data_IF_560941236178
#
_entry.id   IF_560941236178
#
_cell.length_a   1.000
_cell.length_b   1.000
_cell.length_c   1.000
_cell.angle_alpha   90.00
_cell.angle_beta   90.00
_cell.angle_gamma   90.00
#
_symmetry.space_group_name_H-M   'P 1'
#
loop_
_entity.id
_entity.type
_entity.pdbx_description
1 polymer ?
#
# COMPACT_ATOMS: atom_id res chain seq x y z
N UNK A 1 28.29 14.74 -28.23
CA UNK A 1 28.81 14.46 -26.47
C UNK A 1 27.21 14.66 -26.50
N UNK A 2 26.98 13.39 -25.70
CA UNK A 2 25.84 13.19 -24.90
C UNK A 2 25.96 13.70 -23.62
N UNK A 3 25.01 14.54 -23.17
CA UNK A 3 25.16 14.83 -21.73
C UNK A 3 24.40 14.02 -20.91
N UNK A 4 24.97 12.92 -20.44
CA UNK A 4 24.36 12.52 -19.64
C UNK A 4 24.05 13.43 -18.94
N UNK A 5 22.54 13.33 -18.04
CA UNK A 5 21.65 14.20 -17.03
C UNK A 5 22.54 13.58 -15.65
N UNK A 6 23.49 13.92 -15.10
CA UNK A 6 23.83 13.78 -13.65
C UNK A 6 22.84 13.53 -13.02
N UNK A 7 21.73 12.00 -12.69
CA UNK A 7 20.81 11.69 -12.10
C UNK A 7 21.56 11.46 -10.78
N UNK A 8 20.90 12.15 -9.67
CA UNK A 8 21.03 11.85 -8.33
C UNK A 8 20.94 10.46 -8.10
N UNK A 9 22.04 9.47 -7.73
CA UNK A 9 21.42 8.00 -7.24
C UNK A 9 20.80 7.68 -6.79
N UNK A 10 19.89 8.92 -5.57
CA UNK A 10 18.72 8.71 -5.09
C UNK A 10 17.82 9.67 -4.99
N UNK A 11 16.73 9.04 -5.77
CA UNK A 11 15.71 10.01 -6.12
C UNK A 11 14.39 10.18 -4.95
N UNK A 12 13.65 10.96 -5.00
CA UNK A 12 12.43 10.92 -4.18
C UNK A 12 11.65 10.10 -4.67
N UNK A 13 11.15 8.98 -3.74
CA UNK A 13 10.33 8.04 -3.64
C UNK A 13 9.12 8.16 -2.81
N UNK A 14 7.61 7.72 -2.93
CA UNK A 14 6.98 7.51 -1.60
C UNK A 14 7.04 5.97 -1.72
N UNK A 15 7.22 5.25 -0.45
CA UNK A 15 7.26 3.94 -0.50
C UNK A 15 6.32 3.41 0.54
N UNK A 16 5.75 2.08 0.19
CA UNK A 16 5.15 1.09 0.98
C UNK A 16 5.69 0.04 1.32
N UNK A 17 5.80 -0.41 2.61
CA UNK A 17 6.17 -1.58 2.84
C UNK A 17 5.53 -2.42 4.17
N UNK A 18 5.31 -3.51 3.23
CA UNK A 18 4.19 -4.32 4.04
C UNK A 18 4.70 -5.48 4.64
N UNK A 19 3.96 -5.92 5.57
CA UNK A 19 4.95 -7.59 6.47
C UNK A 19 3.63 -7.83 6.51
N UNK A 20 3.70 -9.79 6.37
CA UNK A 20 2.52 -10.74 6.78
C UNK A 20 3.22 -10.97 8.03
N UNK A 21 1.56 -10.44 9.21
CA UNK A 21 1.33 -10.86 10.47
C UNK A 21 1.54 -12.82 10.27
N UNK A 22 2.28 -13.12 11.05
CA UNK A 22 2.21 -14.53 11.72
C UNK A 22 2.74 -15.46 10.89
N UNK A 23 3.22 -15.20 9.27
CA UNK A 23 3.91 -15.74 8.43
C UNK A 23 4.90 -16.94 8.58
N UNK A 24 6.10 -16.65 9.23
CA UNK A 24 7.40 -17.98 9.76
C UNK A 24 6.40 -18.90 10.49
N UNK A 25 5.34 -18.75 10.91
CA UNK A 25 5.09 -19.83 11.73
C UNK A 25 3.88 -20.85 10.35
N UNK A 26 2.97 -19.76 9.69
CA UNK A 26 2.15 -20.20 8.93
C UNK A 26 2.75 -21.24 8.17
N UNK A 27 3.53 -20.57 7.07
CA UNK A 27 4.37 -21.33 6.12
C UNK A 27 4.83 -22.78 6.32
N UNK A 28 4.83 -22.87 7.40
CA UNK A 28 5.54 -24.43 7.68
C UNK A 28 4.17 -25.37 8.11
N UNK A 29 3.14 -24.73 8.07
CA UNK A 29 2.20 -25.96 7.75
C UNK A 29 1.09 -25.54 6.65
N UNK A 30 1.54 -24.75 6.07
CA UNK A 30 0.73 -24.35 4.48
C UNK A 30 1.05 -25.55 3.42
N UNK A 31 -0.60 -25.86 2.52
CA UNK A 31 -0.28 -26.64 1.79
C UNK A 31 0.16 -25.75 0.34
N UNK A 32 0.34 -26.51 -0.63
CA UNK A 32 0.32 -25.90 -1.91
C UNK A 32 -0.63 -24.90 -2.66
N UNK A 33 -1.48 -25.05 -2.18
CA UNK A 33 -2.71 -24.40 -2.34
C UNK A 33 -2.93 -23.17 -1.97
N UNK A 34 -2.39 -22.66 -0.92
CA UNK A 34 -1.65 -21.21 -0.11
C UNK A 34 -0.76 -21.01 -0.38
N UNK A 35 0.18 -21.68 -0.55
CA UNK A 35 1.40 -20.74 -1.33
C UNK A 35 1.43 -20.40 -2.77
N UNK A 36 0.26 -21.34 -3.71
CA UNK A 36 0.31 -20.63 -4.91
C UNK A 36 -0.50 -19.16 -4.66
N UNK A 37 -1.73 -19.06 -4.18
CA UNK A 37 -2.47 -18.15 -3.84
C UNK A 37 -1.39 -16.93 -3.79
N UNK A 38 -0.56 -17.10 -2.44
CA UNK A 38 0.47 -15.73 -2.25
C UNK A 38 0.90 -15.62 -3.16
N UNK A 39 1.92 -16.64 -3.83
CA UNK A 39 2.96 -16.19 -4.86
C UNK A 39 2.48 -15.52 -6.05
N UNK A 40 0.97 -15.99 -6.67
CA UNK A 40 0.44 -15.27 -7.91
C UNK A 40 -0.26 -14.09 -7.35
N UNK A 41 -0.48 -13.47 -6.43
CA UNK A 41 -0.66 -12.25 -5.88
C UNK A 41 0.57 -11.55 -6.02
N UNK A 42 1.43 -12.10 -5.11
CA UNK A 42 2.73 -10.91 -5.57
C UNK A 42 3.15 -10.68 -6.95
N UNK A 43 3.56 -12.20 -7.71
CA UNK A 43 3.63 -11.73 -9.17
C UNK A 43 2.92 -10.69 -9.86
N UNK A 44 1.49 -11.14 -9.78
CA UNK A 44 0.65 -10.05 -10.72
C UNK A 44 0.63 -9.25 -9.86
N UNK A 45 0.91 -8.40 -8.89
CA UNK A 45 1.25 -7.07 -8.46
C UNK A 45 2.25 -6.66 -9.19
N UNK A 46 3.27 -7.63 -9.29
CA UNK A 46 4.51 -7.00 -9.37
C UNK A 46 4.60 -6.94 -11.38
N UNK A 47 3.67 -7.49 -11.99
CA UNK A 47 3.43 -7.31 -13.36
C UNK A 47 2.59 -6.66 -13.91
N UNK A 48 1.29 -6.38 -13.00
CA UNK A 48 -0.16 -5.91 -13.34
C UNK A 48 0.32 -3.93 -12.91
N UNK A 49 1.04 -3.74 -11.95
CA UNK A 49 1.22 -2.29 -12.11
C UNK A 49 2.11 -1.46 -13.09
N UNK A 50 1.35 -1.13 -13.87
CA UNK A 50 1.92 -0.39 -14.43
C UNK A 50 2.12 0.88 -14.16
N UNK A 51 3.08 1.81 -15.68
CA UNK A 51 3.05 3.13 -15.47
C UNK A 51 1.88 3.93 -15.87
N UNK A 52 1.28 4.97 -14.94
CA UNK A 52 0.23 5.99 -15.37
C UNK A 52 0.87 7.31 -15.60
N UNK A 53 0.35 7.98 -16.66
CA UNK A 53 0.21 9.40 -16.71
C UNK A 53 -0.04 10.57 -15.88
N UNK A 54 0.58 11.43 -15.75
CA UNK A 54 0.36 12.95 -14.84
C UNK A 54 0.18 13.90 -15.77
N UNK A 55 -0.76 14.34 -16.11
CA UNK A 55 -1.01 15.50 -17.16
C UNK A 55 -1.21 16.71 -16.50
N UNK A 56 -0.34 17.71 -16.52
CA UNK A 56 -0.55 18.74 -16.16
C UNK A 56 -1.02 19.99 -17.12
N UNK A 57 -1.99 20.93 -16.74
CA UNK A 57 -2.71 22.11 -17.83
C UNK A 57 -2.13 23.17 -17.55
N UNK A 58 -1.88 24.15 -17.83
CA UNK A 58 -1.48 26.01 -17.26
C UNK A 58 -3.12 26.44 -18.64
N UNK A 59 -3.18 27.48 -17.92
CA UNK A 59 -4.40 28.63 -18.46
C UNK A 59 -3.85 29.29 -19.06
N UNK A 60 -2.41 29.14 -19.57
CA UNK A 60 -1.47 29.67 -20.43
C UNK A 60 -1.16 28.71 -21.47
N UNK A 61 -1.73 27.97 -21.67
CA UNK A 61 -1.25 26.54 -22.83
C UNK A 61 0.00 25.99 -23.01
N UNK A 62 0.35 26.02 -21.80
CA UNK A 62 1.52 24.64 -21.19
C UNK A 62 0.40 23.84 -20.68
N UNK A 63 1.25 22.51 -21.41
CA UNK A 63 1.00 21.33 -20.88
C UNK A 63 2.22 20.81 -20.66
N UNK A 64 2.10 20.20 -19.22
CA UNK A 64 3.30 18.70 -19.55
C UNK A 64 2.61 17.29 -18.81
N UNK A 65 3.49 17.06 -19.69
CA UNK A 65 3.07 14.88 -18.72
C UNK A 65 4.54 14.17 -18.35
N UNK A 66 4.06 13.29 -17.54
CA UNK A 66 5.33 12.96 -16.48
C UNK A 66 4.55 11.59 -16.53
N UNK A 67 5.53 10.18 -17.01
CA UNK A 67 4.93 9.07 -16.81
C UNK A 67 5.73 8.40 -15.52
N UNK A 68 4.66 7.55 -14.44
CA UNK A 68 5.42 7.35 -13.26
C UNK A 68 5.09 6.18 -13.13
N UNK A 69 6.41 5.05 -12.88
CA UNK A 69 6.10 3.75 -13.04
C UNK A 69 6.84 3.04 -11.55
N UNK A 70 5.59 2.19 -10.64
CA UNK A 70 6.33 1.24 -9.30
C UNK A 70 7.28 0.59 -9.87
N UNK A 71 8.58 0.43 -8.84
CA UNK A 71 9.60 -0.43 -8.34
C UNK A 71 8.93 -1.45 -7.45
N UNK A 72 8.47 -2.72 -7.31
CA UNK A 72 8.32 -3.60 -6.73
C UNK A 72 9.22 -4.76 -6.38
N UNK A 73 9.72 -4.96 -5.31
CA UNK A 73 10.67 -6.15 -4.37
C UNK A 73 9.97 -6.31 -3.34
N UNK A 74 9.64 -8.31 -3.42
CA UNK A 74 9.46 -9.08 -2.77
C UNK A 74 10.16 -9.80 -1.91
N UNK A 75 10.89 -10.08 -1.19
CA UNK A 75 11.18 -10.98 -0.15
C UNK A 75 10.75 -11.48 0.97
N UNK A 76 10.62 -13.01 0.98
CA UNK A 76 9.92 -13.64 2.31
C UNK A 76 8.32 -13.16 2.26
N UNK A 77 8.12 -13.14 3.24
CA UNK A 77 6.97 -12.42 3.54
C UNK A 77 6.81 -10.74 3.80
N UNK A 78 7.36 -10.08 3.21
CA UNK A 78 7.60 -8.76 3.29
C UNK A 78 7.47 -8.26 1.52
N UNK A 79 6.71 -6.98 1.05
CA UNK A 79 6.53 -6.35 -0.19
C UNK A 79 6.68 -4.80 0.16
N UNK A 80 8.14 -4.77 -1.00
CA UNK A 80 7.98 -2.67 -1.01
C UNK A 80 7.84 -2.91 -2.23
N UNK A 81 6.68 -1.32 -2.38
CA UNK A 81 6.43 -0.32 -3.61
C UNK A 81 6.91 0.71 -3.71
N UNK A 82 7.52 0.96 -4.43
CA UNK A 82 7.90 2.91 -4.30
C UNK A 82 7.71 2.99 -5.68
N UNK A 83 7.25 4.11 -5.75
CA UNK A 83 7.08 5.40 -7.09
C UNK A 83 7.89 6.74 -6.78
N UNK A 84 8.84 6.55 -8.02
CA UNK A 84 9.60 7.82 -8.20
C UNK A 84 8.56 9.19 -7.95
N UNK A 85 9.17 10.33 -7.71
CA UNK A 85 8.48 11.35 -7.33
C UNK A 85 9.22 12.41 -8.69
N UNK A 86 8.31 12.75 -9.63
CA UNK A 86 8.95 13.45 -10.63
C UNK A 86 9.42 14.97 -9.87
N UNK A 87 10.97 15.31 -10.70
CA UNK A 87 11.15 16.77 -10.02
C UNK A 87 10.86 17.58 -11.25
N UNK A 88 10.77 18.80 -10.44
CA UNK A 88 9.95 19.98 -11.33
C UNK A 88 11.06 20.56 -12.31
N UNK A 89 10.76 20.52 -13.83
CA UNK A 89 11.08 21.20 -15.10
C UNK A 89 11.55 22.29 -14.81
N UNK A 90 12.71 22.64 -15.06
CA UNK A 90 13.16 24.18 -14.77
C UNK A 90 11.81 25.34 -15.59
N UNK A 91 11.51 24.73 -16.75
CA UNK A 91 10.67 25.19 -17.96
C UNK A 91 8.95 25.12 -17.52
N UNK A 92 8.98 24.60 -16.26
CA UNK A 92 7.40 24.69 -15.62
C UNK A 92 7.24 25.60 -14.75
N UNK A 93 5.77 26.55 -15.03
CA UNK A 93 5.48 27.26 -13.55
C UNK A 93 5.08 26.89 -12.97
N UNK A 94 5.40 27.40 -11.77
CA UNK A 94 5.00 26.64 -10.23
C UNK A 94 3.39 26.49 -10.06
N UNK A 95 2.59 27.05 -10.73
CA UNK A 95 1.14 27.05 -10.67
C UNK A 95 0.68 25.42 -11.32
N UNK A 96 1.66 25.55 -12.34
CA UNK A 96 1.23 23.99 -13.61
C UNK A 96 1.74 23.28 -12.39
N UNK A 97 3.14 23.08 -12.25
CA UNK A 97 4.04 21.81 -10.91
C UNK A 97 3.18 21.81 -9.91
N UNK A 98 2.43 22.77 -9.26
CA UNK A 98 1.58 22.41 -8.04
C UNK A 98 0.35 21.40 -8.26
N UNK A 99 -0.22 21.96 -9.73
CA UNK A 99 -1.66 20.93 -9.82
C UNK A 99 -0.64 19.15 -10.34
N UNK A 100 0.32 19.72 -11.30
CA UNK A 100 1.38 18.08 -11.44
C UNK A 100 1.51 17.20 -9.85
N UNK A 101 2.72 18.23 -9.04
CA UNK A 101 2.65 17.48 -7.79
C UNK A 101 1.30 16.77 -6.65
N UNK A 102 0.54 17.73 -6.75
CA UNK A 102 -1.26 17.09 -6.34
C UNK A 102 -1.61 15.88 -6.88
N UNK A 103 -1.42 16.12 -7.92
CA UNK A 103 -2.39 14.71 -8.84
C UNK A 103 -1.62 13.83 -8.93
N UNK A 104 -0.08 13.73 -8.68
CA UNK A 104 0.82 12.78 -8.48
C UNK A 104 0.47 12.08 -6.80
N UNK A 105 0.41 12.77 -5.87
CA UNK A 105 -0.01 12.61 -4.66
C UNK A 105 -0.98 11.66 -4.35
N UNK A 106 -2.05 12.05 -4.91
CA UNK A 106 -3.37 11.74 -5.02
C UNK A 106 -3.67 10.23 -5.88
N UNK A 107 -2.72 10.45 -7.05
CA UNK A 107 -2.93 8.92 -7.89
C UNK A 107 -2.52 7.98 -7.04
N UNK A 108 -0.87 8.19 -6.68
CA UNK A 108 0.44 7.00 -5.79
C UNK A 108 -0.56 6.71 -4.69
N UNK A 109 -1.12 7.47 -3.63
CA UNK A 109 -1.62 6.77 -2.46
C UNK A 109 -3.39 6.00 -3.18
N UNK A 110 -3.91 6.69 -3.94
CA UNK A 110 -4.60 5.41 -4.87
C UNK A 110 -4.37 4.30 -5.15
N UNK A 111 -2.90 3.97 -5.90
CA UNK A 111 -2.75 3.21 -6.07
C UNK A 111 -1.76 2.39 -4.84
N UNK A 112 -1.05 3.23 -3.82
CA UNK A 112 -0.75 2.40 -2.65
C UNK A 112 -1.94 1.49 -1.76
N UNK A 113 -3.38 2.07 -1.86
CA UNK A 113 -4.63 1.55 -1.23
C UNK A 113 -5.03 0.37 -1.88
N UNK A 114 -4.77 0.39 -2.97
CA UNK A 114 -5.53 -0.77 -4.33
C UNK A 114 -4.43 -2.00 -3.73
N UNK A 115 -2.94 -1.56 -4.28
CA UNK A 115 -1.84 -2.90 -4.08
C UNK A 115 -2.19 -3.26 -2.56
N UNK A 116 -2.28 -2.57 -1.51
CA UNK A 116 -2.11 -2.54 -0.19
C UNK A 116 -3.74 -3.96 0.24
N UNK A 117 -4.87 -3.30 -0.66
CA UNK A 117 -6.21 -4.05 -0.86
C UNK A 117 -6.03 -5.25 -1.23
N UNK A 118 -5.19 -5.27 -2.53
CA UNK A 118 -5.20 -6.57 -2.89
C UNK A 118 -4.50 -7.94 -2.18
N UNK A 119 -3.38 -7.54 -1.30
CA UNK A 119 -2.50 -7.97 -0.52
C UNK A 119 -3.33 -8.51 0.74
N UNK A 120 -3.90 -7.31 1.25
CA UNK A 120 -4.46 -8.13 2.42
C UNK A 120 -5.91 -9.19 1.81
N UNK A 121 -6.42 -8.94 0.90
CA UNK A 121 -7.98 -9.99 0.47
C UNK A 121 -7.31 -10.96 0.61
N UNK A 122 -5.93 -11.54 -0.19
CA UNK A 122 -5.46 -13.03 -0.38
C UNK A 122 -4.97 -12.99 0.94
N UNK A 123 -4.17 -12.47 1.79
CA UNK A 123 -3.68 -12.56 2.89
C UNK A 123 -5.00 -13.17 3.88
N UNK A 124 -6.25 -12.08 4.17
CA UNK A 124 -7.51 -13.18 4.02
C UNK A 124 -7.89 -14.54 3.74
N UNK A 125 -7.80 -14.35 2.63
CA UNK A 125 -8.04 -16.29 1.84
C UNK A 125 -7.15 -16.82 2.55
N UNK A 126 -5.83 -16.87 2.97
CA UNK A 126 -4.61 -17.70 3.44
C UNK A 126 -4.56 -17.63 5.05
N UNK A 127 -5.36 -16.90 5.30
CA UNK A 127 -5.18 -16.89 6.82
C UNK A 127 -4.30 -16.04 7.60
N UNK A 128 -3.43 -14.65 6.46
CA UNK A 128 -3.13 -14.16 7.09
C UNK A 128 -3.50 -13.09 7.26
N UNK A 129 -3.16 -11.64 7.96
CA UNK A 129 -3.07 -10.24 8.03
C UNK A 129 -1.89 -9.82 7.59
N UNK A 130 -1.95 -8.34 7.14
CA UNK A 130 -1.09 -7.37 7.16
C UNK A 130 -1.05 -6.41 7.96
N UNK A 131 0.53 -5.68 7.75
CA UNK A 131 0.31 -4.54 8.13
C UNK A 131 1.37 -3.63 8.04
N UNK A 132 1.87 -2.28 7.78
CA UNK A 132 2.77 -1.64 7.34
C UNK A 132 2.85 -0.15 7.17
N UNK A 133 3.94 0.26 6.67
CA UNK A 133 4.14 1.79 6.85
C UNK A 133 4.41 2.24 5.26
N UNK A 134 3.84 3.46 5.17
CA UNK A 134 4.22 4.66 4.09
C UNK A 134 5.02 5.78 4.28
N UNK A 135 5.88 5.96 3.65
CA UNK A 135 6.77 7.13 4.03
C UNK A 135 7.37 7.95 2.50
N UNK A 136 7.67 9.04 2.95
CA UNK A 136 8.51 9.44 1.27
C UNK A 136 9.81 10.27 1.74
N UNK A 137 10.64 10.02 0.91
CA UNK A 137 12.18 10.64 1.07
C UNK A 137 12.94 9.51 -0.30
N UNK A 138 14.12 9.83 0.10
CA UNK A 138 15.42 9.55 -0.73
C UNK A 138 15.59 8.10 -0.45
N UNK A 139 15.25 7.79 -2.08
CA UNK A 139 15.79 5.75 -1.73
C UNK A 139 16.39 5.72 -3.59
N UNK A 140 17.12 4.50 -3.39
CA UNK A 140 17.21 3.95 -4.76
C UNK A 140 16.59 2.59 -4.59
N UNK A 141 15.96 2.16 -5.52
CA UNK A 141 14.66 1.11 -5.79
C UNK A 141 14.74 0.54 -7.31
N UNK A 142 15.98 -0.26 -7.65
CA UNK A 142 15.63 -0.88 -8.58
C UNK A 142 16.75 -2.39 -8.85
N UNK A 143 16.09 -3.31 -9.66
CA UNK A 143 16.76 -4.45 -9.71
C UNK A 143 16.65 -5.25 -8.23
N UNK A 144 15.93 -5.23 -7.73
CA UNK A 144 15.43 -5.88 -6.42
C UNK A 144 16.13 -5.37 -5.10
N UNK A 145 17.14 -3.85 -5.37
CA UNK A 145 17.81 -3.78 -4.30
C UNK A 145 17.18 -2.43 -4.02
N UNK A 146 16.79 -2.26 -2.63
CA UNK A 146 16.06 -1.09 -2.14
C UNK A 146 16.72 -0.39 -1.15
N UNK A 147 17.47 0.45 -1.28
CA UNK A 147 18.38 1.56 -0.26
C UNK A 147 18.06 2.78 -0.26
N UNK A 148 17.74 3.37 1.36
CA UNK A 148 17.56 4.84 1.14
C UNK A 148 16.66 5.07 2.59
N UNK A 149 16.51 6.61 2.67
CA UNK A 149 15.30 6.77 4.42
C UNK A 149 14.58 6.35 4.42
N UNK A 150 13.63 6.57 3.04
CA UNK A 150 12.20 6.26 2.71
C UNK A 150 12.03 5.00 3.59
N UNK A 151 12.60 3.98 2.77
CA UNK A 151 12.48 2.53 3.28
C UNK A 151 12.87 2.29 4.75
N UNK A 152 13.93 2.87 5.07
CA UNK A 152 14.12 3.02 6.78
C UNK A 152 12.97 3.36 7.69
N UNK A 153 12.33 4.39 7.08
CA UNK A 153 11.46 5.69 7.73
C UNK A 153 9.85 4.65 7.91
N UNK A 154 9.75 3.84 6.37
CA UNK A 154 8.85 2.99 6.38
C UNK A 154 8.77 1.68 6.98
N UNK A 155 9.64 0.71 7.49
CA UNK A 155 9.85 -0.57 7.99
C UNK A 155 9.77 0.18 10.18
N UNK A 156 10.64 1.11 10.22
CA UNK A 156 10.66 1.69 11.46
C UNK A 156 8.77 1.82 11.78
N UNK A 157 7.93 2.98 10.96
CA UNK A 157 6.69 3.09 11.10
C UNK A 157 5.90 1.61 11.27
N UNK A 158 5.87 0.64 10.75
CA UNK A 158 5.24 -0.70 10.76
C UNK A 158 6.19 -1.48 12.21
N UNK A 159 7.40 -1.35 12.53
CA UNK A 159 7.29 -1.59 13.43
C UNK A 159 7.47 -1.35 14.85
N UNK A 160 7.30 0.13 14.60
CA UNK A 160 7.15 1.04 16.21
C UNK A 160 5.42 1.40 16.67
N UNK A 161 5.01 1.81 15.35
CA UNK A 161 3.36 2.04 15.25
C UNK A 161 2.29 0.90 14.64
N UNK A 162 2.62 0.54 13.50
CA UNK A 162 1.63 -0.65 13.37
C UNK A 162 1.90 -2.24 14.25
N UNK A 163 1.34 -1.69 15.10
CA UNK A 163 1.13 -3.14 16.04
C UNK A 163 -0.56 -3.70 15.73
N UNK A 164 -0.79 -3.34 15.00
CA UNK A 164 -2.23 -3.79 14.67
C UNK A 164 -2.24 -4.09 12.84
N UNK A 165 -3.23 -4.96 12.91
CA UNK A 165 -2.94 -4.90 10.93
C UNK A 165 -3.76 -3.32 10.10
N UNK A 166 -2.66 -2.60 10.45
CA UNK A 166 -2.59 -1.15 10.07
C UNK A 166 -1.67 -0.65 8.65
N UNK A 167 -1.70 0.40 7.85
CA UNK A 167 -0.63 0.76 7.33
C UNK A 167 -0.35 1.94 7.79
N UNK A 168 0.85 2.62 8.78
CA UNK A 168 0.49 3.86 9.23
C UNK A 168 1.85 4.65 8.40
N UNK A 169 0.92 5.46 8.03
CA UNK A 169 1.38 7.07 6.66
C UNK A 169 2.20 7.93 7.90
N UNK A 170 3.86 8.30 7.45
CA UNK A 170 4.60 8.92 7.99
C UNK A 170 4.18 10.74 7.33
N UNK A 171 4.19 11.31 8.83
CA UNK A 171 4.29 12.82 8.78
C UNK A 171 4.76 13.38 7.57
N UNK A 172 5.95 13.32 6.95
CA UNK A 172 6.29 13.42 5.99
C UNK A 172 5.37 13.78 4.38
N UNK A 173 4.09 12.57 4.48
CA UNK A 173 3.24 12.11 3.44
C UNK A 173 2.19 13.68 3.91
N UNK A 174 1.71 14.63 3.00
CA UNK A 174 0.98 15.80 3.11
C UNK A 174 -0.22 15.34 2.28
N UNK A 175 -1.19 15.87 3.11
CA UNK A 175 -2.57 15.14 2.70
C UNK A 175 -3.24 14.71 3.58
N UNK A 176 -4.54 14.31 3.26
CA UNK A 176 -5.93 13.47 4.32
C UNK A 176 -6.24 11.97 2.72
N UNK A 177 -6.19 12.43 1.61
CA UNK A 177 -7.02 11.68 1.05
C UNK A 177 -6.25 10.23 0.69
N UNK A 178 -7.34 9.27 1.04
CA UNK A 178 -6.71 7.97 1.70
C UNK A 178 -6.47 7.89 2.35
N UNK A 179 -6.33 8.62 3.76
CA UNK A 179 -5.88 8.92 5.19
C UNK A 179 -7.22 8.88 6.21
N UNK A 180 -6.77 7.86 7.01
CA UNK A 180 -7.90 8.21 8.23
C UNK A 180 -6.79 8.12 9.57
N UNK A 181 -7.55 8.83 11.08
CA UNK A 181 -6.88 8.72 11.91
C UNK A 181 -7.43 7.74 13.05
N UNK A 182 -6.17 7.07 13.64
CA UNK A 182 -6.85 5.81 14.14
C UNK A 182 -7.35 6.44 15.55
N UNK A 183 -7.61 5.24 16.64
CA UNK A 183 -8.30 5.42 17.98
C UNK A 183 -7.12 6.15 18.28
N UNK A 184 -5.43 5.72 18.44
CA UNK A 184 -4.92 5.90 19.30
C UNK A 184 -3.93 7.39 18.85
N UNK A 185 -4.48 7.62 17.41
CA UNK A 185 -4.48 9.25 17.17
C UNK A 185 -3.04 8.95 15.70
N UNK A 186 -2.61 7.70 15.71
CA UNK A 186 -1.96 7.45 14.14
C UNK A 186 -2.40 7.45 13.27
N UNK A 187 -1.76 8.18 11.99
CA UNK A 187 -2.31 8.40 10.91
C UNK A 187 -2.53 7.22 10.06
N UNK A 188 -3.23 6.16 9.50
CA UNK A 188 -3.48 5.06 8.39
C UNK A 188 -3.93 5.38 7.23
N UNK A 189 -3.17 4.40 6.47
CA UNK A 189 -3.76 4.17 5.10
C UNK A 189 -4.91 3.70 5.06
N UNK A 190 -6.18 4.53 4.48
CA UNK A 190 -7.66 3.57 4.35
C UNK A 190 -7.77 2.66 3.25
N UNK A 191 -6.92 1.50 3.30
CA UNK A 191 -7.54 0.19 2.37
C UNK A 191 -8.31 -0.70 2.80
N UNK A 192 -9.60 -0.39 3.57
CA UNK A 192 -10.22 -1.39 3.48
C UNK A 192 -11.66 -0.85 2.83
N UNK A 193 -11.19 0.45 2.74
CA UNK A 193 -12.33 1.04 1.84
C UNK A 193 -12.69 0.52 0.35
N UNK A 194 -11.10 0.30 0.09
CA UNK A 194 -10.67 -0.19 -1.19
C UNK A 194 -10.94 -1.53 -1.44
N UNK A 195 -10.77 -2.29 -0.23
CA UNK A 195 -11.38 -3.81 -0.30
C UNK A 195 -12.87 -3.62 -0.95
N UNK A 196 -13.51 -3.19 0.00
CA UNK A 196 -15.17 -3.04 -0.49
C UNK A 196 -15.31 -2.29 -1.99
N UNK A 197 -14.41 -1.27 -2.08
CA UNK A 197 -14.63 -1.01 -3.89
C UNK A 197 -13.94 -2.48 -4.56
N UNK A 198 -12.91 -2.80 -4.53
CA UNK A 198 -12.59 -4.47 -5.22
C UNK A 198 -13.65 -5.47 -4.92
N UNK A 199 -14.32 -5.43 -4.07
CA UNK A 199 -15.00 -6.38 -3.61
C UNK A 199 -16.69 -6.49 -4.52
N UNK A 200 -17.11 -5.27 -5.01
CA UNK A 200 -18.06 -4.65 -5.00
C UNK A 200 -18.26 -5.27 -6.72
N UNK A 201 -17.43 -5.44 -7.49
CA UNK A 201 -17.15 -5.38 -8.75
C UNK A 201 -17.39 -7.41 -8.30
N UNK A 202 -17.52 -7.90 -7.55
CA UNK A 202 -18.01 -9.80 -7.23
C UNK A 202 -19.71 -9.71 -7.39
N UNK A 203 -19.66 -11.32 -7.01
CA UNK A 203 -21.48 -11.98 -6.71
C UNK A 203 -21.73 -11.68 -5.60
N UNK A 204 -22.86 -10.59 -5.48
CA UNK A 204 -23.22 -10.49 -4.85
C UNK A 204 -22.92 -9.23 -3.80
N UNK A 205 -22.16 -8.45 -4.83
CA UNK A 205 -21.41 -7.05 -3.83
C UNK A 205 -20.94 -6.99 -2.95
N UNK A 206 -20.24 -6.07 -2.81
CA UNK A 206 -19.11 -5.02 -0.93
C UNK A 206 -19.81 -6.12 0.20
N UNK A 207 -21.18 -5.86 0.15
CA UNK A 207 -21.47 -6.12 1.63
C UNK A 207 -21.88 -8.09 1.77
N UNK A 208 -21.93 -8.25 0.74
CA UNK A 208 -22.04 -9.86 0.87
C UNK A 208 -20.90 -10.55 0.78
N UNK A 209 -19.75 -9.76 0.14
CA UNK A 209 -18.38 -10.14 0.89
C UNK A 209 -17.59 -10.14 1.88
N UNK A 210 -18.09 -8.97 1.98
CA UNK A 210 -17.27 -7.97 3.77
C UNK A 210 -18.15 -9.38 4.87
N UNK A 211 -19.78 -9.91 4.23
CA UNK A 211 -20.38 -10.48 5.58
C UNK A 211 -19.38 -11.82 5.70
N UNK A 212 -19.59 -12.63 4.31
CA UNK A 212 -18.94 -13.91 4.64
C UNK A 212 -17.27 -13.78 5.15
N UNK A 213 -16.40 -12.61 4.88
CA UNK A 213 -15.30 -12.49 6.04
C UNK A 213 -15.00 -12.53 6.89
N UNK A 214 -16.21 -11.76 7.97
CA UNK A 214 -16.51 -11.57 8.74
C UNK A 214 -16.78 -12.81 9.95
N UNK A 215 -17.60 -13.68 8.74
CA UNK A 215 -17.90 -15.33 9.60
C UNK A 215 -16.86 -16.05 9.71
N UNK A 216 -15.35 -15.53 8.18
CA UNK A 216 -14.79 -16.38 8.57
C UNK A 216 -13.27 -15.98 9.63
N UNK A 217 -13.24 -14.64 10.04
CA UNK A 217 -12.64 -13.98 10.96
C UNK A 217 -13.37 -14.86 12.28
N UNK A 218 -14.19 -14.35 12.35
CA UNK A 218 -15.10 -14.76 13.75
C UNK A 218 -14.48 -16.54 14.35
N UNK A 219 -14.68 -17.50 13.20
CA UNK A 219 -14.43 -18.56 13.19
C UNK A 219 -12.46 -18.51 13.61
N UNK A 220 -12.04 -17.88 13.05
CA UNK A 220 -10.25 -17.70 13.15
C UNK A 220 -10.28 -17.59 14.52
N UNK A 221 -10.78 -16.33 14.98
CA UNK A 221 -10.57 -15.54 16.39
C UNK A 221 -11.02 -16.92 17.31
N UNK A 222 -11.70 -17.92 17.05
CA UNK A 222 -12.11 -19.08 18.15
C UNK A 222 -11.34 -20.15 18.04
N UNK A 223 -10.57 -19.98 17.17
CA UNK A 223 -9.78 -21.21 16.90
C UNK A 223 -8.30 -21.09 18.20
N UNK A 224 -7.72 -19.55 17.46
CA UNK A 224 -6.63 -19.31 18.26
C UNK A 224 -6.50 -19.23 19.53
N UNK A 225 -5.33 -19.50 19.51
CA UNK A 225 -5.01 -19.77 21.44
C UNK A 225 -4.56 -18.80 22.04
N UNK A 226 -3.77 -17.90 21.65
CA UNK A 226 -2.99 -16.85 22.08
C UNK A 226 -3.63 -15.46 21.51
N UNK A 227 -3.87 -14.57 23.06
CA UNK A 227 -4.60 -13.71 23.13
C UNK A 227 -4.33 -12.55 22.47
N UNK A 228 -2.41 -12.63 22.06
CA UNK A 228 -2.43 -11.58 21.19
C UNK A 228 -2.49 -11.04 19.57
N UNK A 229 -2.97 -12.30 19.20
CA UNK A 229 -2.69 -13.16 17.70
C UNK A 229 -4.39 -12.62 17.85
N UNK A 230 -5.49 -13.62 18.80
CA UNK A 230 -6.71 -12.64 18.92
C UNK A 230 -6.98 -11.26 18.80
N UNK A 231 -6.45 -10.65 19.65
CA UNK A 231 -6.32 -8.91 19.59
C UNK A 231 -5.89 -8.49 18.10
N UNK A 232 -5.29 -8.66 17.43
CA UNK A 232 -5.09 -8.83 15.90
C UNK A 232 -6.37 -8.46 15.22
N UNK A 233 -7.15 -9.82 15.10
CA UNK A 233 -8.15 -10.67 14.37
C UNK A 233 -9.30 -9.37 14.77
N UNK A 234 -9.18 -9.63 15.97
CA UNK A 234 -10.66 -8.03 16.58
C UNK A 234 -10.46 -6.91 16.28
N UNK A 235 -9.12 -6.39 15.98
CA UNK A 235 -9.25 -4.98 15.87
C UNK A 235 -9.89 -5.06 13.77
N UNK A 236 -9.09 -6.06 13.35
CA UNK A 236 -9.40 -5.89 11.83
C UNK A 236 -10.51 -6.00 11.50
N UNK A 237 -11.34 -7.17 12.23
CA UNK A 237 -12.97 -7.35 12.43
C UNK A 237 -13.57 -6.17 12.61
N UNK A 238 -13.55 -5.44 12.96
CA UNK A 238 -14.00 -3.83 13.92
C UNK A 238 -13.80 -3.10 12.76
N UNK A 239 -12.12 -2.97 11.79
CA UNK A 239 -12.33 -2.49 11.37
C UNK A 239 -13.30 -2.59 10.26
N UNK A 240 -13.90 -3.77 9.16
CA UNK A 240 -14.41 -4.09 8.19
C UNK A 240 -15.82 -3.79 8.78
N UNK A 241 -16.21 -4.31 9.92
CA UNK A 241 -17.44 -4.21 9.91
C UNK A 241 -18.06 -2.30 10.23
N UNK A 242 -17.22 -1.93 10.37
CA UNK A 242 -17.04 -0.18 10.70
C UNK A 242 -17.33 0.07 8.59
N UNK A 243 -16.54 -0.05 7.89
CA UNK A 243 -16.57 -0.36 6.44
C UNK A 243 -17.82 -0.64 6.11
N UNK A 244 -18.51 -1.84 6.46
CA UNK A 244 -19.37 -1.99 5.87
C UNK A 244 -20.76 -1.49 6.41
N UNK A 245 -20.76 -1.13 7.04
CA UNK A 245 -21.90 0.03 7.53
C UNK A 245 -22.31 1.43 7.46
N UNK A 246 -21.02 1.81 6.82
CA UNK A 246 -21.04 2.91 6.16
C UNK A 246 -21.00 2.64 4.28
N UNK A 247 -20.71 1.91 3.99
CA UNK A 247 -21.14 1.63 2.90
C UNK A 247 -22.86 1.26 2.13
#
# INVERSE_FOLDING_TARGET
MNEQANSALLEEHEVLFLDFLGFASAVKHWDDDRMEKLISVLVNIAETQGAFDINGQSQSNGSCKFTTRPEITTFSDNLVVSYPRPDKPAEIADDVWEVVANNWDGMVHQQMQNITAQVVMVGLDIGLLARGGLSRGKLYHHGGVVLGEAMVDAYCLEKKLAGNPRVVVSERISGNDGVYTDMDKVRCLDYIGEMMLLADARPGGARAWAQGRLDEIENTINTLKERKHKEKWVYFKNKLQYEMAIW
#
